data_IF_330783131500
#
_entry.id   IF_330783131500
#
_cell.length_a   1.000
_cell.length_b   1.000
_cell.length_c   1.000
_cell.angle_alpha   90.00
_cell.angle_beta   90.00
_cell.angle_gamma   90.00
#
_symmetry.space_group_name_H-M   'P 1'
#
loop_
_entity.id
_entity.type
_entity.pdbx_description
1 polymer ?
#
# COMPACT_ATOMS: atom_id res chain seq x y z
N UNK A 1 1.00 10.45 -32.44
CA UNK A 1 0.27 11.98 -33.24
C UNK A 1 1.08 13.03 -32.87
N UNK A 2 1.91 13.04 -34.18
CA UNK A 2 1.21 13.90 -35.23
C UNK A 2 0.97 15.56 -35.09
N UNK A 3 2.69 16.05 -35.48
CA UNK A 3 2.54 17.18 -36.37
C UNK A 3 1.60 18.58 -36.60
N UNK A 4 2.13 19.56 -36.42
CA UNK A 4 1.32 20.36 -37.70
C UNK A 4 0.46 21.26 -37.60
N UNK A 5 0.92 22.92 -37.69
CA UNK A 5 0.58 23.39 -38.92
C UNK A 5 0.20 24.87 -37.84
N UNK A 6 1.08 26.22 -38.67
CA UNK A 6 1.00 26.89 -39.52
C UNK A 6 0.31 28.44 -38.94
N UNK A 7 1.28 29.47 -38.70
CA UNK A 7 1.14 30.80 -38.74
C UNK A 7 0.04 31.77 -39.77
N UNK A 8 -0.80 32.71 -39.89
CA UNK A 8 0.09 34.19 -39.92
C UNK A 8 -0.70 35.44 -39.65
N UNK A 9 -0.06 36.31 -40.00
CA UNK A 9 -0.02 38.25 -40.65
C UNK A 9 -0.20 39.15 -39.25
N UNK A 10 -0.20 40.63 -39.53
CA UNK A 10 0.15 41.53 -39.88
C UNK A 10 1.01 42.45 -39.07
N UNK A 11 2.07 43.40 -39.51
CA UNK A 11 1.60 44.50 -40.01
C UNK A 11 2.91 45.37 -40.29
N UNK A 12 3.41 45.93 -41.76
CA UNK A 12 4.41 46.64 -41.92
C UNK A 12 4.24 47.89 -42.20
N UNK A 13 5.03 48.93 -41.85
CA UNK A 13 4.51 50.55 -42.52
C UNK A 13 6.51 51.13 -42.60
N UNK A 14 6.49 51.50 -43.95
CA UNK A 14 7.81 52.12 -43.98
C UNK A 14 7.77 53.49 -44.71
N UNK A 15 8.43 54.46 -44.98
CA UNK A 15 8.62 55.80 -45.65
C UNK A 15 8.55 57.02 -44.81
N UNK A 16 9.04 57.78 -45.08
CA UNK A 16 9.92 58.80 -46.49
C UNK A 16 11.46 59.08 -46.56
N UNK A 17 12.38 59.46 -46.89
CA UNK A 17 13.51 60.75 -47.64
C UNK A 17 13.15 61.54 -47.57
N UNK A 18 13.57 62.81 -47.20
CA UNK A 18 14.07 64.41 -47.38
C UNK A 18 14.86 64.89 -46.89
N UNK A 19 16.05 65.67 -47.17
CA UNK A 19 16.62 66.12 -48.37
C UNK A 19 17.70 66.58 -48.48
N UNK A 20 18.44 66.72 -49.83
CA UNK A 20 19.88 67.37 -50.09
C UNK A 20 19.86 68.52 -51.32
N UNK A 21 20.63 69.49 -50.57
CA UNK A 21 20.65 70.83 -52.31
C UNK A 21 20.88 71.77 -51.57
N UNK A 22 22.08 72.77 -50.61
CA UNK A 22 22.26 73.54 -50.84
C UNK A 22 23.96 73.99 -50.69
N UNK A 23 24.38 73.02 -51.37
CA UNK A 23 26.28 73.28 -51.56
C UNK A 23 27.44 73.74 -52.54
N UNK A 24 26.04 73.50 -53.95
CA UNK A 24 26.20 73.76 -55.32
C UNK A 24 26.34 75.08 -55.90
N UNK A 25 26.36 76.20 -55.29
CA UNK A 25 25.76 77.69 -55.76
C UNK A 25 27.70 78.31 -55.60
N UNK A 26 28.42 77.41 -53.71
CA UNK A 26 29.59 78.64 -54.44
C UNK A 26 30.62 77.57 -54.92
N UNK A 27 30.56 76.29 -55.88
CA UNK A 27 31.93 76.17 -56.48
C UNK A 27 31.57 76.86 -58.08
N UNK A 28 30.49 77.02 -58.23
CA UNK A 28 30.33 77.57 -59.63
C UNK A 28 30.78 79.61 -59.49
N UNK A 29 30.68 79.65 -58.09
CA UNK A 29 31.85 81.42 -58.23
C UNK A 29 33.31 80.95 -58.03
N UNK A 30 33.91 80.18 -57.55
CA UNK A 30 35.20 80.04 -57.24
C UNK A 30 35.96 79.68 -58.60
N UNK A 31 35.10 79.19 -59.87
CA UNK A 31 35.37 78.54 -61.12
C UNK A 31 35.57 79.91 -61.99
N UNK A 32 35.01 80.82 -61.77
CA UNK A 32 34.95 82.27 -62.66
C UNK A 32 36.19 83.03 -62.40
N UNK A 33 36.33 83.02 -60.76
CA UNK A 33 37.84 83.91 -60.69
C UNK A 33 38.84 83.10 -60.99
N UNK A 34 39.08 81.85 -61.28
CA UNK A 34 40.36 81.18 -61.66
C UNK A 34 40.59 81.38 -62.96
N UNK A 35 39.49 81.51 -63.92
CA UNK A 35 39.76 81.88 -65.11
C UNK A 35 39.87 83.28 -65.76
N UNK A 36 39.30 84.34 -65.04
CA UNK A 36 39.78 85.72 -65.05
C UNK A 36 41.35 86.01 -64.49
N UNK A 37 41.94 85.27 -64.07
CA UNK A 37 43.53 85.59 -63.39
C UNK A 37 44.74 84.82 -64.69
N UNK A 38 43.91 84.15 -65.53
CA UNK A 38 44.98 82.97 -66.32
C UNK A 38 45.01 84.43 -67.83
N UNK A 39 43.53 84.60 -67.97
CA UNK A 39 43.66 85.69 -69.19
C UNK A 39 44.54 87.22 -69.29
N UNK A 40 44.79 87.36 -67.89
CA UNK A 40 45.66 88.66 -67.41
C UNK A 40 47.23 88.40 -67.33
N UNK A 41 47.63 87.26 -67.33
CA UNK A 41 48.93 86.79 -67.28
C UNK A 41 49.56 86.87 -68.76
N UNK A 42 48.94 86.02 -69.67
CA UNK A 42 48.70 86.18 -71.01
C UNK A 42 48.58 87.58 -71.60
N UNK A 43 47.95 88.55 -71.30
CA UNK A 43 47.94 89.73 -71.73
C UNK A 43 49.49 90.25 -71.61
N UNK A 44 49.68 89.89 -70.24
CA UNK A 44 51.16 91.09 -70.26
C UNK A 44 52.59 90.57 -70.32
N UNK A 45 52.02 88.83 -70.87
CA UNK A 45 53.47 88.28 -71.36
C UNK A 45 53.54 88.46 -73.27
N UNK A 46 52.43 88.78 -74.10
CA UNK A 46 52.23 89.40 -75.20
C UNK A 46 52.63 90.82 -75.66
N UNK A 47 52.67 91.69 -74.56
CA UNK A 47 53.14 93.12 -74.93
C UNK A 47 54.70 93.74 -74.75
N UNK A 48 55.95 92.66 -74.15
CA UNK A 48 57.48 93.19 -74.11
C UNK A 48 57.89 92.17 -75.40
N UNK A 49 57.13 91.55 -76.14
CA UNK A 49 58.15 90.58 -77.58
C UNK A 49 57.93 91.01 -78.92
N UNK A 50 57.16 92.41 -78.97
CA UNK A 50 56.68 93.00 -79.99
C UNK A 50 57.91 94.11 -80.32
N UNK A 51 59.17 94.12 -80.96
CA UNK A 51 59.77 94.85 -81.70
C UNK A 51 60.98 94.71 -81.64
N UNK A 52 62.41 93.99 -81.78
CA UNK A 52 63.34 94.61 -82.05
C UNK A 52 63.45 93.56 -83.94
N UNK A 53 63.73 94.42 -84.55
CA UNK A 53 64.75 94.30 -85.62
C UNK A 53 64.82 95.53 -86.62
N UNK A 54 66.34 95.35 -86.79
CA UNK A 54 67.46 95.46 -87.92
C UNK A 54 67.59 96.83 -88.44
N UNK A 55 68.09 97.83 -88.47
CA UNK A 55 69.41 97.29 -88.59
C UNK A 55 70.62 98.36 -88.85
N UNK A 56 72.24 98.11 -88.20
CA UNK A 56 73.01 98.81 -88.61
C UNK A 56 73.68 100.40 -88.78
N UNK A 57 74.37 100.32 -87.72
CA UNK A 57 75.88 101.34 -87.79
C UNK A 57 75.33 102.79 -87.45
N UNK A 58 76.34 103.60 -86.95
CA UNK A 58 77.47 103.90 -86.77
C UNK A 58 78.02 104.50 -85.53
N UNK A 59 79.33 103.99 -84.63
CA UNK A 59 79.46 104.67 -83.75
C UNK A 59 79.68 106.41 -83.39
N UNK A 60 79.18 107.10 -82.64
CA UNK A 60 79.83 108.21 -81.72
C UNK A 60 78.98 107.41 -80.13
N UNK A 61 80.40 106.41 -80.03
CA UNK A 61 80.54 106.92 -79.10
C UNK A 61 80.22 107.44 -77.84
N UNK A 62 79.89 106.89 -76.84
CA UNK A 62 80.26 106.59 -75.43
C UNK A 62 80.57 108.09 -74.35
N UNK A 63 79.81 109.03 -74.62
CA UNK A 63 80.25 109.78 -73.46
C UNK A 63 78.63 110.58 -73.20
N UNK A 64 77.28 109.94 -72.67
CA UNK A 64 76.49 110.98 -71.81
C UNK A 64 75.29 109.68 -71.25
N UNK A 65 74.86 108.27 -71.54
CA UNK A 65 74.47 107.57 -70.79
C UNK A 65 74.30 107.41 -69.63
N UNK A 66 75.50 107.95 -68.69
CA UNK A 66 76.53 107.83 -67.42
C UNK A 66 75.52 109.45 -66.69
N UNK A 67 75.20 110.22 -67.25
CA UNK A 67 74.41 111.66 -66.65
C UNK A 67 72.78 110.74 -66.35
N UNK A 68 71.98 110.78 -67.17
CA UNK A 68 70.57 110.09 -67.18
C UNK A 68 70.48 109.11 -65.90
N UNK A 69 71.14 108.23 -65.35
CA UNK A 69 71.42 106.95 -64.41
C UNK A 69 71.69 107.84 -63.35
N UNK A 70 72.20 108.89 -62.94
CA UNK A 70 71.96 109.17 -61.54
C UNK A 70 71.47 111.06 -60.77
N UNK A 71 70.42 111.15 -61.92
CA UNK A 71 69.17 111.97 -61.69
C UNK A 71 67.58 111.02 -61.63
N UNK A 72 67.69 109.94 -62.48
CA UNK A 72 66.64 108.71 -62.42
C UNK A 72 66.47 107.81 -61.07
N UNK A 73 67.61 107.98 -60.58
CA UNK A 73 67.98 107.21 -59.15
C UNK A 73 67.46 108.15 -57.86
N UNK A 74 67.56 109.83 -58.51
CA UNK A 74 66.82 110.50 -57.07
C UNK A 74 65.38 110.42 -56.72
N UNK A 75 64.86 110.26 -57.98
CA UNK A 75 63.03 109.91 -58.23
C UNK A 75 62.62 108.97 -57.75
N UNK A 76 63.67 107.88 -58.44
CA UNK A 76 63.05 106.66 -57.33
C UNK A 76 63.43 106.19 -55.60
N UNK A 77 64.43 107.17 -55.43
CA UNK A 77 64.80 107.14 -53.76
C UNK A 77 63.41 108.18 -53.24
N UNK A 78 62.92 109.17 -53.84
CA UNK A 78 61.74 109.89 -53.64
C UNK A 78 60.82 109.09 -53.17
N UNK A 79 60.18 108.53 -53.98
CA UNK A 79 58.91 107.47 -54.39
C UNK A 79 59.04 106.56 -53.93
N UNK A 80 60.78 105.56 -53.15
CA UNK A 80 60.09 104.97 -52.49
C UNK A 80 60.23 105.11 -50.91
N UNK A 81 61.15 106.40 -50.80
CA UNK A 81 60.41 107.01 -49.77
C UNK A 81 59.07 107.42 -49.28
N UNK A 82 58.14 107.49 -49.56
CA UNK A 82 56.51 107.79 -49.47
C UNK A 82 56.19 106.13 -49.53
N UNK A 83 56.63 105.36 -50.19
CA UNK A 83 56.08 103.93 -49.77
C UNK A 83 56.82 102.97 -48.69
N UNK A 84 57.81 103.37 -48.42
CA UNK A 84 58.27 102.72 -47.18
C UNK A 84 57.55 103.62 -46.06
N UNK A 85 57.40 104.80 -45.99
CA UNK A 85 56.33 105.11 -44.80
C UNK A 85 55.21 104.59 -44.45
N UNK A 86 54.43 104.24 -45.51
CA UNK A 86 52.76 104.05 -45.47
C UNK A 86 52.95 102.66 -45.00
N UNK A 87 53.25 101.82 -45.05
CA UNK A 87 53.98 100.09 -45.24
C UNK A 87 54.01 100.20 -44.00
N UNK A 88 54.69 100.59 -43.10
CA UNK A 88 55.29 100.28 -41.80
C UNK A 88 54.27 99.88 -40.86
N UNK A 89 52.77 100.20 -40.86
CA UNK A 89 51.69 100.73 -39.77
C UNK A 89 50.66 98.88 -40.22
N UNK A 90 50.81 98.86 -41.28
CA UNK A 90 49.97 97.42 -41.61
C UNK A 90 50.20 96.42 -41.29
N UNK A 91 51.59 96.05 -41.59
CA UNK A 91 52.22 94.44 -41.77
C UNK A 91 52.21 94.05 -39.96
N UNK A 92 52.72 95.04 -39.08
CA UNK A 92 52.69 95.05 -37.37
C UNK A 92 51.35 94.56 -37.15
N UNK A 93 49.67 95.41 -38.07
CA UNK A 93 48.56 94.69 -37.04
C UNK A 93 48.02 93.73 -37.57
N UNK A 94 48.66 93.28 -38.29
CA UNK A 94 48.39 91.67 -39.12
C UNK A 94 49.00 90.41 -38.43
N UNK A 95 50.72 91.07 -38.17
CA UNK A 95 51.37 90.13 -37.30
C UNK A 95 50.93 89.90 -35.85
N UNK A 96 50.32 91.34 -35.42
CA UNK A 96 49.74 91.44 -34.10
C UNK A 96 48.75 90.80 -33.75
N UNK A 97 47.65 90.78 -34.59
CA UNK A 97 46.53 89.96 -34.69
C UNK A 97 46.62 88.70 -34.96
N UNK A 98 47.40 88.08 -35.87
CA UNK A 98 47.62 86.71 -36.01
C UNK A 98 48.56 85.83 -34.38
N UNK A 99 49.49 86.75 -33.97
CA UNK A 99 50.01 86.08 -32.77
C UNK A 99 49.04 86.59 -31.46
N UNK A 100 48.24 87.47 -31.64
CA UNK A 100 46.77 87.07 -30.34
C UNK A 100 46.02 86.14 -31.06
N UNK A 101 45.99 85.75 -31.92
CA UNK A 101 45.07 84.80 -32.53
C UNK A 101 45.73 82.89 -31.76
N UNK A 102 46.76 83.05 -32.19
CA UNK A 102 47.53 81.72 -31.96
C UNK A 102 47.72 81.90 -30.27
N UNK A 103 48.33 83.11 -29.47
CA UNK A 103 47.90 82.97 -28.72
C UNK A 103 46.84 82.80 -27.73
N UNK A 104 45.15 83.45 -28.19
CA UNK A 104 44.01 83.08 -27.68
C UNK A 104 43.31 81.13 -28.62
N UNK A 105 44.47 81.03 -29.20
CA UNK A 105 44.37 79.47 -29.80
C UNK A 105 45.00 78.69 -28.94
N UNK A 106 46.62 79.12 -28.97
CA UNK A 106 47.29 78.08 -27.48
C UNK A 106 46.99 78.07 -26.40
N UNK A 107 46.00 79.63 -25.73
CA UNK A 107 45.29 79.69 -24.50
C UNK A 107 44.08 78.64 -24.37
N UNK A 108 43.42 78.99 -25.28
CA UNK A 108 41.93 77.52 -25.26
C UNK A 108 42.78 76.46 -25.15
N UNK A 109 43.75 76.76 -26.31
CA UNK A 109 43.92 74.59 -26.47
C UNK A 109 44.81 74.24 -25.04
N UNK A 110 45.59 75.18 -24.21
CA UNK A 110 45.83 74.98 -22.92
C UNK A 110 44.78 74.97 -21.79
N UNK A 111 44.03 75.80 -21.77
CA UNK A 111 42.65 75.77 -20.84
C UNK A 111 41.69 74.67 -21.07
N UNK A 112 41.80 73.74 -22.40
CA UNK A 112 41.35 72.64 -22.90
C UNK A 112 41.90 71.54 -22.39
N UNK A 113 43.25 71.38 -22.65
CA UNK A 113 44.73 70.40 -22.29
C UNK A 113 44.64 70.34 -20.46
N UNK A 114 44.48 71.61 -20.02
CA UNK A 114 44.70 71.66 -18.58
C UNK A 114 43.04 70.98 -17.74
N UNK A 115 41.79 71.39 -18.50
CA UNK A 115 40.18 70.90 -18.27
C UNK A 115 40.35 69.54 -18.61
N UNK A 116 40.83 68.91 -19.96
CA UNK A 116 41.08 67.14 -19.77
C UNK A 116 41.90 66.82 -18.79
N UNK A 117 43.00 67.30 -18.60
CA UNK A 117 43.80 66.72 -17.62
C UNK A 117 43.18 66.67 -15.94
N UNK A 118 42.45 67.61 -15.68
CA UNK A 118 42.05 67.92 -14.35
C UNK A 118 41.18 66.92 -14.16
N UNK A 119 40.04 66.55 -15.76
CA UNK A 119 38.96 65.83 -15.74
C UNK A 119 39.60 64.19 -15.42
N UNK A 120 40.78 63.85 -16.01
CA UNK A 120 41.58 62.73 -16.21
C UNK A 120 41.98 62.42 -14.35
N UNK A 121 42.39 63.28 -14.04
CA UNK A 121 43.08 63.24 -12.92
C UNK A 121 41.80 62.40 -11.80
N UNK A 122 40.74 63.58 -11.92
CA UNK A 122 39.12 63.37 -11.50
C UNK A 122 38.99 62.12 -11.63
N UNK A 123 38.88 61.58 -13.13
CA UNK A 123 38.62 59.90 -12.90
C UNK A 123 39.84 59.15 -12.63
N UNK A 124 40.40 58.95 -12.73
CA UNK A 124 41.87 58.17 -11.82
C UNK A 124 41.30 58.35 -10.77
N UNK A 125 41.33 58.95 -9.85
CA UNK A 125 41.00 59.31 -8.58
C UNK A 125 39.58 58.43 -8.57
N UNK A 126 38.30 58.70 -8.60
CA UNK A 126 37.06 58.04 -8.93
C UNK A 126 37.58 57.04 -9.23
N UNK A 127 38.05 56.28 -9.97
CA UNK A 127 38.87 54.87 -10.47
C UNK A 127 39.67 53.80 -9.21
N UNK A 128 40.44 54.97 -8.79
CA UNK A 128 41.59 54.16 -7.58
C UNK A 128 40.26 54.21 -6.26
N UNK A 129 39.07 54.75 -6.07
CA UNK A 129 38.14 54.66 -4.73
C UNK A 129 37.68 53.52 -5.16
N UNK A 130 36.84 53.59 -6.93
CA UNK A 130 36.13 52.32 -6.64
C UNK A 130 37.06 50.91 -6.46
N UNK A 131 37.96 50.94 -7.12
CA UNK A 131 38.71 50.12 -6.83
C UNK A 131 39.00 49.48 -5.51
N UNK A 132 39.24 49.81 -4.72
CA UNK A 132 39.58 49.98 -3.43
C UNK A 132 38.58 49.70 -2.21
N UNK A 133 37.42 50.06 -2.83
CA UNK A 133 35.88 49.72 -2.68
C UNK A 133 35.29 48.58 -3.20
N UNK A 134 35.98 47.86 -4.14
CA UNK A 134 35.60 46.92 -4.95
C UNK A 134 36.92 45.20 -3.79
N UNK A 135 37.80 46.29 -2.69
CA UNK A 135 38.86 45.40 -2.52
C UNK A 135 38.27 44.05 -1.51
N UNK A 136 37.47 44.50 -1.31
CA UNK A 136 36.35 43.76 -0.13
C UNK A 136 35.09 42.81 -0.39
N UNK A 137 35.09 43.19 -1.55
CA UNK A 137 34.18 42.19 -2.36
C UNK A 137 35.28 41.04 -3.52
N UNK A 138 36.61 41.31 -3.05
CA UNK A 138 37.11 40.23 -4.22
C UNK A 138 37.33 39.28 -3.00
N UNK A 139 37.47 39.65 -1.47
CA UNK A 139 37.91 38.77 -0.43
C UNK A 139 36.30 37.87 -0.33
N UNK A 140 35.23 38.29 -0.77
CA UNK A 140 33.57 37.68 -0.56
C UNK A 140 32.90 38.57 0.29
N UNK A 141 33.30 39.70 0.88
CA UNK A 141 32.53 40.19 1.37
C UNK A 141 31.24 40.92 0.70
N UNK A 142 30.31 40.53 0.61
CA UNK A 142 29.20 41.65 0.59
C UNK A 142 28.29 42.02 1.29
N UNK A 143 29.18 42.51 2.38
CA UNK A 143 28.18 43.16 3.04
C UNK A 143 28.71 44.95 2.74
N UNK A 144 29.65 44.87 2.05
CA UNK A 144 29.86 46.21 1.44
C UNK A 144 29.17 47.41 0.26
N UNK A 145 29.08 48.28 0.44
CA UNK A 145 28.53 48.59 -1.01
C UNK A 145 29.28 49.78 -1.18
N UNK A 146 29.89 49.85 -3.02
CA UNK A 146 30.80 51.08 -3.49
C UNK A 146 29.85 52.06 -3.71
N UNK A 147 30.63 53.38 -3.37
CA UNK A 147 29.86 54.60 -2.87
C UNK A 147 29.44 55.21 -4.63
N UNK A 148 28.26 55.61 -4.53
CA UNK A 148 27.07 56.07 -5.93
C UNK A 148 27.73 57.88 -5.76
N UNK A 149 28.65 58.11 -6.94
CA UNK A 149 29.04 59.17 -6.85
C UNK A 149 28.14 59.89 -8.12
N UNK A 150 28.21 61.40 -8.28
CA UNK A 150 27.53 62.06 -9.39
C UNK A 150 28.82 61.82 -10.52
N UNK A 151 30.21 61.64 -10.46
CA UNK A 151 31.75 61.24 -11.34
C UNK A 151 31.02 60.26 -12.44
N UNK A 152 32.17 59.63 -13.33
CA UNK A 152 31.56 58.88 -14.44
C UNK A 152 31.67 57.57 -13.67
N UNK A 153 32.29 57.23 -12.84
CA UNK A 153 31.90 55.67 -11.95
C UNK A 153 30.84 55.42 -11.22
N UNK A 154 30.23 56.24 -10.95
CA UNK A 154 28.99 56.36 -10.42
C UNK A 154 27.84 55.07 -10.62
N UNK A 155 27.72 55.27 -12.09
CA UNK A 155 26.88 54.17 -12.81
C UNK A 155 27.52 53.08 -12.70
N UNK A 156 28.60 52.91 -12.73
CA UNK A 156 29.59 51.55 -12.32
C UNK A 156 29.37 50.91 -10.79
N UNK A 157 29.55 51.81 -9.82
CA UNK A 157 29.29 51.64 -8.70
C UNK A 157 27.89 51.35 -8.70
N UNK A 158 26.81 51.31 -9.18
CA UNK A 158 25.55 51.44 -8.72
C UNK A 158 25.31 49.67 -9.39
N UNK A 159 25.75 49.46 -10.55
CA UNK A 159 25.67 48.17 -11.48
C UNK A 159 26.54 47.37 -10.59
N UNK A 160 27.34 47.69 -9.89
CA UNK A 160 28.21 46.66 -8.93
C UNK A 160 27.38 46.61 -7.48
N UNK A 161 26.80 47.60 -7.05
CA UNK A 161 25.76 47.08 -5.97
C UNK A 161 24.69 46.62 -6.22
N UNK A 162 24.17 46.50 -7.61
CA UNK A 162 23.07 45.65 -7.62
C UNK A 162 23.66 44.16 -7.98
N UNK A 163 24.45 43.66 -8.58
CA UNK A 163 25.34 42.70 -8.57
C UNK A 163 25.71 41.96 -7.07
N UNK A 164 25.87 42.83 -6.06
CA UNK A 164 26.35 42.70 -4.55
C UNK A 164 25.17 42.42 -4.24
N UNK A 165 24.25 42.58 -4.15
CA UNK A 165 22.30 42.09 -3.89
C UNK A 165 22.16 41.31 -4.45
N UNK A 166 22.21 41.06 -5.79
CA UNK A 166 22.09 39.71 -6.03
C UNK A 166 22.76 38.53 -5.83
N UNK A 167 23.80 38.36 -5.55
CA UNK A 167 25.00 37.38 -5.00
C UNK A 167 24.42 37.50 -3.71
N UNK A 168 24.14 38.19 -2.93
CA UNK A 168 23.54 38.56 -1.67
C UNK A 168 22.47 37.34 -1.30
N UNK A 169 21.24 37.76 -2.21
CA UNK A 169 20.50 37.06 -2.15
C UNK A 169 20.59 35.47 -2.27
N UNK A 170 21.32 35.46 -3.44
CA UNK A 170 21.55 34.05 -4.06
C UNK A 170 22.46 33.36 -2.87
N UNK A 171 23.51 33.79 -2.08
CA UNK A 171 23.90 32.89 -0.79
C UNK A 171 23.05 32.94 0.37
N UNK A 172 21.83 33.75 0.52
CA UNK A 172 21.37 33.68 1.70
C UNK A 172 20.49 32.51 1.46
N UNK A 173 19.75 32.34 -0.04
CA UNK A 173 19.25 31.26 -1.01
C UNK A 173 19.55 29.68 -0.55
N UNK A 174 21.08 30.02 -0.62
CA UNK A 174 21.78 29.09 -1.13
C UNK A 174 21.98 28.51 0.69
N UNK A 175 21.92 29.42 1.41
CA UNK A 175 22.11 28.62 3.03
C UNK A 175 20.66 28.13 3.52
N UNK A 176 19.91 28.76 2.99
CA UNK A 176 18.63 28.45 3.31
C UNK A 176 18.31 27.09 2.97
N UNK A 177 18.05 27.19 1.77
CA UNK A 177 18.38 25.73 1.13
C UNK A 177 18.69 24.76 1.76
N UNK A 178 20.65 24.44 1.89
CA UNK A 178 21.04 23.69 2.42
C UNK A 178 20.63 23.05 3.78
N UNK A 179 20.33 24.15 4.64
CA UNK A 179 20.16 24.14 5.76
C UNK A 179 19.03 23.45 5.93
N UNK A 180 17.53 23.84 5.11
CA UNK A 180 16.42 22.66 4.84
C UNK A 180 16.56 21.03 4.18
N UNK A 181 17.36 21.45 3.34
CA UNK A 181 18.03 19.38 2.80
C UNK A 181 18.66 19.25 3.85
N UNK A 182 19.29 19.38 4.98
CA UNK A 182 20.17 18.96 6.31
C UNK A 182 19.32 18.70 7.18
N UNK A 183 18.26 19.15 7.37
CA UNK A 183 17.39 19.07 8.53
C UNK A 183 16.10 17.97 8.25
N UNK A 184 15.62 18.06 6.73
CA UNK A 184 15.01 17.03 5.72
C UNK A 184 15.32 15.33 5.87
N UNK A 185 17.21 15.78 5.60
CA UNK A 185 18.06 14.93 5.70
C UNK A 185 17.91 13.64 7.32
N UNK A 186 18.21 14.74 8.28
CA UNK A 186 18.56 13.87 9.60
C UNK A 186 16.72 13.42 10.10
N UNK A 187 15.44 14.01 9.71
CA UNK A 187 14.23 13.80 9.82
C UNK A 187 14.10 12.27 9.12
N UNK A 188 14.21 11.93 7.47
CA UNK A 188 14.66 11.15 6.86
C UNK A 188 15.23 9.82 7.07
N UNK A 189 16.23 10.15 7.74
CA UNK A 189 17.52 9.36 8.78
C UNK A 189 17.27 8.60 9.80
N UNK A 190 16.21 9.32 10.55
CA UNK A 190 15.20 9.17 11.99
C UNK A 190 14.38 8.12 11.43
N UNK A 191 13.57 8.54 10.49
CA UNK A 191 12.50 7.43 9.73
C UNK A 191 13.26 6.24 9.51
N UNK A 192 14.10 6.50 8.52
CA UNK A 192 14.76 5.06 8.13
C UNK A 192 15.22 3.96 9.29
N UNK A 193 15.64 4.62 10.56
CA UNK A 193 15.57 3.61 11.45
C UNK A 193 14.73 2.81 12.18
N UNK A 194 13.91 3.84 12.15
CA UNK A 194 12.70 3.24 12.94
C UNK A 194 11.87 2.21 11.90
N UNK A 195 11.91 2.22 10.82
CA UNK A 195 11.50 1.47 9.95
C UNK A 195 12.11 0.68 9.27
N UNK A 196 13.65 0.66 9.92
CA UNK A 196 14.50 -0.47 9.99
C UNK A 196 13.97 -1.75 11.07
N UNK A 197 14.27 -0.64 12.39
CA UNK A 197 13.76 -1.91 13.73
C UNK A 197 11.96 -2.00 13.26
N UNK A 198 11.38 -1.74 12.98
CA UNK A 198 9.95 -1.91 12.33
C UNK A 198 9.86 -3.32 11.60
N UNK A 199 10.88 -3.54 10.50
CA UNK A 199 10.73 -4.65 9.83
C UNK A 199 11.57 -5.85 10.35
N UNK A 200 12.21 -5.42 11.18
CA UNK A 200 12.76 -6.75 12.19
C UNK A 200 11.87 -6.86 13.29
N UNK A 201 11.16 -6.61 13.71
CA UNK A 201 9.95 -7.08 15.14
C UNK A 201 9.19 -7.39 14.04
N UNK A 202 8.59 -7.03 12.54
CA UNK A 202 7.76 -7.95 11.59
C UNK A 202 8.12 -9.36 11.30
N UNK A 203 9.88 -9.39 11.11
CA UNK A 203 10.32 -10.58 10.90
C UNK A 203 9.94 -11.47 11.98
N UNK A 204 10.66 -11.34 12.97
CA UNK A 204 10.19 -12.07 14.00
C UNK A 204 8.47 -12.54 14.67
N UNK A 205 7.81 -11.43 14.12
CA UNK A 205 6.30 -11.94 14.49
C UNK A 205 5.78 -13.17 13.45
N UNK A 206 6.39 -12.90 11.98
CA UNK A 206 5.95 -13.68 11.01
C UNK A 206 6.89 -15.02 11.00
N UNK A 207 7.73 -15.24 11.92
CA UNK A 207 8.81 -16.47 12.47
C UNK A 207 7.88 -17.10 13.12
N UNK A 208 6.86 -16.71 14.57
CA UNK A 208 6.20 -17.02 14.99
C UNK A 208 4.93 -16.88 14.71
N UNK A 209 4.10 -16.86 13.57
CA UNK A 209 3.57 -17.07 12.96
C UNK A 209 3.57 -18.37 11.96
N UNK A 210 4.69 -18.21 11.36
CA UNK A 210 5.05 -19.33 10.63
C UNK A 210 5.24 -21.10 11.56
N UNK A 211 5.16 -20.71 12.44
CA UNK A 211 5.93 -21.44 13.52
C UNK A 211 4.29 -22.17 14.21
N UNK A 212 3.21 -21.30 14.64
CA UNK A 212 1.91 -21.54 14.86
C UNK A 212 1.21 -22.35 13.51
N UNK A 213 1.42 -22.29 12.58
CA UNK A 213 0.86 -23.16 11.02
C UNK A 213 1.32 -23.84 11.01
N UNK A 214 2.43 -24.13 11.13
CA UNK A 214 3.24 -25.69 11.59
C UNK A 214 2.83 -26.42 13.02
N UNK A 215 2.30 -25.91 13.94
CA UNK A 215 1.64 -26.87 14.88
C UNK A 215 -0.17 -26.80 14.64
N UNK A 216 -0.17 -26.26 14.12
CA UNK A 216 -1.90 -26.39 12.99
C UNK A 216 -1.86 -27.61 12.16
N UNK A 217 -0.59 -27.28 11.38
CA UNK A 217 -1.29 -28.74 10.18
C UNK A 217 -0.81 -30.12 11.25
N UNK A 218 0.06 -29.90 12.47
CA UNK A 218 0.09 -31.27 12.87
C UNK A 218 -1.12 -31.35 13.62
N UNK A 219 -1.58 -30.85 14.13
CA UNK A 219 -3.01 -30.77 15.06
C UNK A 219 -4.00 -31.23 13.81
N UNK A 220 -4.01 -30.63 12.65
CA UNK A 220 -4.85 -31.16 11.66
C UNK A 220 -4.66 -32.67 11.16
N UNK A 221 -3.78 -32.69 11.01
CA UNK A 221 -3.39 -34.21 10.73
C UNK A 221 -3.68 -35.22 12.15
N UNK A 222 -3.88 -34.44 12.98
CA UNK A 222 -4.00 -35.46 14.16
C UNK A 222 -6.00 -35.65 14.25
N UNK A 223 -6.28 -34.72 14.62
CA UNK A 223 -7.77 -34.47 13.74
C UNK A 223 -8.06 -35.54 12.88
N UNK A 224 -7.75 -35.26 11.40
CA UNK A 224 -7.33 -36.51 10.24
C UNK A 224 -7.62 -37.75 10.64
N UNK A 225 -7.20 -38.28 11.41
CA UNK A 225 -6.45 -39.37 12.10
C UNK A 225 -7.21 -40.07 13.02
N UNK A 226 -8.31 -39.62 13.98
CA UNK A 226 -8.94 -39.31 14.99
C UNK A 226 -10.39 -39.89 14.44
N UNK A 227 -10.48 -39.06 13.23
CA UNK A 227 -11.68 -39.36 12.83
C UNK A 227 -11.64 -40.31 11.91
N UNK A 228 -11.01 -40.61 10.95
CA UNK A 228 -11.32 -42.13 10.64
C UNK A 228 -11.15 -43.25 11.71
N UNK A 229 -10.23 -42.94 12.63
CA UNK A 229 -10.46 -44.24 13.54
C UNK A 229 -11.60 -44.06 14.44
N UNK A 230 -12.35 -43.26 14.65
CA UNK A 230 -13.39 -42.90 15.43
C UNK A 230 -14.60 -43.74 14.20
N UNK A 231 -14.47 -43.01 12.73
CA UNK A 231 -15.46 -43.87 11.52
C UNK A 231 -15.15 -45.50 11.73
N UNK A 232 -14.11 -45.80 12.00
CA UNK A 232 -13.82 -47.60 11.62
C UNK A 232 -14.68 -48.06 12.98
N UNK A 233 -14.65 -46.92 13.76
CA UNK A 233 -15.50 -47.47 15.62
C UNK A 233 -16.71 -47.43 15.13
N UNK A 234 -17.31 -46.42 14.38
CA UNK A 234 -19.19 -46.47 13.84
C UNK A 234 -19.11 -47.47 13.09
N UNK A 235 -18.60 -47.87 12.23
CA UNK A 235 -19.02 -48.65 11.61
C UNK A 235 -18.88 -50.08 12.06
N UNK A 236 -18.02 -50.46 13.02
CA UNK A 236 -18.25 -52.03 13.93
C UNK A 236 -18.89 -51.73 14.88
N UNK A 237 -19.53 -50.66 15.32
CA UNK A 237 -20.77 -50.48 16.24
C UNK A 237 -21.88 -50.53 15.39
N UNK A 238 -22.00 -50.25 13.83
CA UNK A 238 -23.51 -50.90 12.95
C UNK A 238 -23.67 -52.42 13.10
N UNK A 239 -22.11 -52.94 12.72
CA UNK A 239 -22.24 -54.41 12.57
C UNK A 239 -22.57 -55.17 13.76
N UNK A 240 -21.77 -54.88 14.57
CA UNK A 240 -22.24 -55.23 16.49
C UNK A 240 -23.97 -54.89 16.37
N UNK A 241 -24.92 -54.02 16.50
CA UNK A 241 -26.30 -53.77 16.23
C UNK A 241 -26.63 -54.60 15.33
N UNK A 242 -26.44 -54.82 14.67
CA UNK A 242 -27.10 -55.55 13.40
C UNK A 242 -27.00 -56.79 13.90
N UNK A 243 -26.28 -57.33 14.09
CA UNK A 243 -25.81 -58.74 14.74
C UNK A 243 -26.45 -59.20 16.15
N UNK A 244 -26.59 -58.00 17.16
CA UNK A 244 -27.10 -58.05 18.29
C UNK A 244 -29.08 -58.34 18.22
N UNK A 245 -29.50 -57.48 16.74
CA UNK A 245 -31.07 -57.21 16.60
C UNK A 245 -31.07 -59.12 15.46
N UNK A 246 -29.99 -59.55 15.45
CA UNK A 246 -30.56 -60.47 14.77
C UNK A 246 -30.76 -61.70 15.73
N UNK A 247 -29.82 -61.69 16.91
CA UNK A 247 -30.23 -62.79 17.79
C UNK A 247 -31.22 -61.70 19.07
N UNK A 248 -32.26 -61.18 19.19
CA UNK A 248 -32.74 -60.94 19.91
C UNK A 248 -34.21 -61.52 18.96
N UNK A 249 -34.34 -61.43 17.59
CA UNK A 249 -35.34 -61.75 16.71
C UNK A 249 -35.34 -63.13 16.75
N UNK A 250 -33.95 -63.96 16.86
CA UNK A 250 -34.60 -65.33 17.42
C UNK A 250 -34.66 -65.75 18.19
N UNK A 251 -34.29 -64.90 19.55
CA UNK A 251 -35.09 -65.18 20.75
C UNK A 251 -36.21 -64.76 20.64
N UNK A 252 -36.98 -64.01 19.92
CA UNK A 252 -38.12 -63.73 19.85
C UNK A 252 -39.09 -64.77 19.23
N UNK A 253 -38.52 -65.16 18.56
CA UNK A 253 -38.75 -66.71 17.49
C UNK A 253 -39.11 -67.86 18.61
N UNK A 254 -38.03 -68.04 19.64
CA UNK A 254 -38.08 -68.91 20.21
C UNK A 254 -38.65 -68.83 21.88
N UNK A 255 -39.03 -67.63 21.78
CA UNK A 255 -40.53 -67.78 22.84
C UNK A 255 -41.43 -67.91 22.12
N UNK A 256 -42.14 -67.77 20.94
CA UNK A 256 -42.87 -68.06 20.31
C UNK A 256 -43.61 -69.60 20.15
N UNK A 257 -42.23 -70.34 19.88
CA UNK A 257 -41.85 -71.87 19.64
C UNK A 257 -42.51 -72.16 21.29
N UNK A 258 -42.19 -72.03 22.21
CA UNK A 258 -42.34 -72.04 23.77
C UNK A 258 -43.99 -71.79 24.19
N UNK A 259 -44.19 -70.44 23.72
CA UNK A 259 -45.51 -70.24 24.15
C UNK A 259 -46.49 -71.00 23.32
N UNK A 260 -46.02 -71.55 22.16
CA UNK A 260 -47.30 -72.81 21.40
C UNK A 260 -47.19 -74.28 21.45
N UNK A 261 -45.87 -74.26 22.50
CA UNK A 261 -46.13 -75.43 22.96
C UNK A 261 -46.77 -75.47 24.48
N UNK A 262 -46.47 -74.84 25.08
CA UNK A 262 -47.52 -74.46 26.23
C UNK A 262 -48.66 -74.66 25.91
N UNK A 263 -49.45 -73.71 25.02
CA UNK A 263 -50.59 -74.40 24.28
C UNK A 263 -51.55 -75.70 23.99
N UNK A 264 -50.00 -76.21 23.24
CA UNK A 264 -50.23 -77.57 22.90
C UNK A 264 -50.71 -78.56 24.83
N UNK A 265 -49.84 -77.94 25.42
CA UNK A 265 -49.83 -79.04 26.31
C UNK A 265 -50.34 -78.94 27.12
N UNK A 266 -51.38 -77.32 28.01
CA UNK A 266 -52.51 -77.29 28.39
C UNK A 266 -53.54 -77.75 27.72
N UNK A 267 -54.01 -77.92 26.32
CA UNK A 267 -55.06 -78.14 25.56
C UNK A 267 -54.51 -79.93 26.38
N UNK A 268 -53.33 -80.81 26.16
CA UNK A 268 -53.29 -82.13 26.58
C UNK A 268 -53.84 -82.58 28.08
N UNK A 269 -53.20 -81.89 29.00
CA UNK A 269 -53.91 -81.42 30.26
C UNK A 269 -55.46 -81.40 30.90
N UNK A 270 -55.79 -80.23 29.49
CA UNK A 270 -57.64 -80.05 30.12
C UNK A 270 -58.15 -81.21 29.69
N UNK A 271 -57.46 -82.08 28.99
CA UNK A 271 -58.36 -83.46 28.23
C UNK A 271 -58.24 -84.28 29.26
N UNK A 272 -56.89 -84.65 29.75
CA UNK A 272 -56.82 -85.56 31.34
C UNK A 272 -57.73 -85.19 32.32
N UNK A 273 -57.92 -84.15 32.56
CA UNK A 273 -58.74 -83.24 33.48
C UNK A 273 -60.76 -83.46 33.10
N UNK A 274 -60.82 -83.65 32.02
CA UNK A 274 -62.23 -84.12 31.34
C UNK A 274 -62.58 -85.57 31.74
N UNK A 275 -61.33 -86.50 31.26
CA UNK A 275 -61.34 -87.98 31.64
C UNK A 275 -61.22 -88.17 32.98
N UNK A 276 -60.84 -87.11 33.72
CA UNK A 276 -60.74 -87.45 34.79
C UNK A 276 -62.12 -87.64 35.70
N UNK A 277 -62.70 -86.50 35.29
CA UNK A 277 -63.93 -86.13 35.56
C UNK A 277 -65.23 -87.11 35.18
N UNK A 278 -64.79 -87.89 34.19
CA UNK A 278 -65.52 -88.84 33.69
C UNK A 278 -65.35 -90.27 34.37
N UNK A 279 -63.89 -90.63 34.68
CA UNK A 279 -63.56 -91.26 35.66
C UNK A 279 -64.51 -91.68 37.50
N UNK A 280 -64.51 -90.06 37.21
CA UNK A 280 -64.87 -90.14 39.08
C UNK A 280 -66.45 -89.91 38.83
N UNK A 281 -67.26 -89.97 37.68
CA UNK A 281 -68.64 -90.11 37.81
C UNK A 281 -68.84 -91.65 37.70
N UNK A 282 -68.12 -92.73 37.06
CA UNK A 282 -67.96 -93.91 36.74
C UNK A 282 -67.97 -94.42 38.32
N UNK A 283 -66.68 -93.80 38.93
CA UNK A 283 -66.02 -94.47 39.92
C UNK A 283 -67.37 -94.11 41.28
N UNK A 284 -68.36 -93.12 41.06
CA UNK A 284 -69.06 -92.24 41.60
C UNK A 284 -70.50 -94.14 41.58
N UNK A 285 -70.65 -94.12 40.71
CA UNK A 285 -71.80 -94.86 40.04
C UNK A 285 -71.64 -96.45 40.52
N UNK A 286 -70.34 -97.27 40.56
CA UNK A 286 -69.89 -98.40 40.83
C UNK A 286 -69.92 -98.53 42.19
N UNK A 287 -69.72 -97.09 43.39
CA UNK A 287 -69.61 -97.36 44.90
C UNK A 287 -71.29 -96.99 44.99
N UNK A 288 -72.12 -96.85 44.14
CA UNK A 288 -73.73 -97.03 44.45
C UNK A 288 -73.86 -98.10 44.15
N UNK A 289 -73.69 -98.64 42.73
CA UNK A 289 -74.37 -100.01 42.58
C UNK A 289 -73.67 -101.17 43.87
N UNK A 290 -72.27 -100.79 44.30
CA UNK A 290 -71.87 -102.05 45.36
C UNK A 290 -72.76 -101.72 46.97
N UNK A 291 -73.10 -100.37 47.14
CA UNK A 291 -74.28 -100.27 48.24
C UNK A 291 -75.36 -100.86 47.92
N UNK A 292 -75.74 -101.02 46.70
CA UNK A 292 -76.74 -101.47 46.07
C UNK A 292 -76.86 -103.15 46.53
N UNK A 293 -75.51 -103.00 46.35
CA UNK A 293 -75.30 -104.87 46.46
C UNK A 293 -75.63 -105.27 47.55
N UNK A 294 -74.81 -104.26 48.23
CA UNK A 294 -74.31 -104.85 50.03
C UNK A 294 -75.95 -104.79 50.49
N UNK A 295 -77.11 -103.53 50.19
CA UNK A 295 -78.11 -104.18 50.73
C UNK A 295 -78.95 -104.98 50.30
N UNK A 296 -78.62 -105.37 48.88
CA UNK A 296 -79.53 -106.38 48.43
C UNK A 296 -78.97 -107.90 49.16
N UNK A 297 -78.11 -107.98 49.46
CA UNK A 297 -77.20 -109.32 49.99
C UNK A 297 -77.52 -109.16 51.28
N UNK A 298 -77.76 -108.02 52.30
CA UNK A 298 -77.71 -107.72 53.81
C UNK A 298 -79.35 -108.32 53.74
N UNK A 299 -80.70 -108.20 52.34
CA UNK A 299 -81.52 -108.56 52.75
C UNK A 299 -81.71 -109.96 52.14
N UNK A 300 -81.23 -110.71 51.26
CA UNK A 300 -81.05 -111.91 50.83
C UNK A 300 -80.73 -112.84 52.12
N UNK A 301 -79.74 -112.52 52.55
CA UNK A 301 -78.99 -113.35 54.36
C UNK A 301 -80.38 -113.27 55.09
N UNK A 302 -80.86 -112.02 55.30
CA UNK A 302 -81.74 -112.16 56.66
C UNK A 302 -83.24 -112.82 55.88
N UNK A 303 -83.46 -113.24 54.80
CA UNK A 303 -84.71 -114.09 54.00
C UNK A 303 -83.80 -115.61 54.37
N UNK A 304 -82.61 -115.87 53.78
CA UNK A 304 -82.28 -116.93 54.12
C UNK A 304 -82.19 -117.45 55.83
N UNK A 305 -81.77 -116.63 56.29
CA UNK A 305 -81.93 -117.17 58.12
C UNK A 305 -83.61 -117.59 58.19
N UNK A 306 -84.11 -116.33 58.12
CA UNK A 306 -85.85 -116.70 58.09
C UNK A 306 -86.19 -118.25 57.50
N UNK A 307 -85.32 -118.75 56.57
CA UNK A 307 -85.79 -120.44 55.81
C UNK A 307 -85.21 -121.11 56.61
N UNK A 308 -84.30 -121.13 57.67
CA UNK A 308 -83.83 -121.88 58.97
C UNK A 308 -83.10 -122.80 57.54
N UNK A 309 -82.89 -124.46 58.67
CA UNK A 309 -81.88 -125.44 57.46
C UNK A 309 -82.21 -125.63 55.93
N UNK A 310 -83.35 -124.57 55.29
CA UNK A 310 -83.54 -124.92 53.93
C UNK A 310 -82.64 -123.65 53.36
N UNK A 311 -82.58 -122.77 54.01
CA UNK A 311 -81.56 -121.69 53.43
C UNK A 311 -80.46 -121.23 53.52
N UNK A 312 -79.69 -122.09 53.96
CA UNK A 312 -78.33 -122.41 54.92
C UNK A 312 -77.32 -122.08 53.84
N UNK A 313 -77.79 -122.88 52.61
CA UNK A 313 -77.01 -122.70 51.30
C UNK A 313 -77.14 -121.54 50.62
N UNK A 314 -77.90 -120.64 51.41
CA UNK A 314 -78.35 -119.15 50.15
C UNK A 314 -77.62 -118.41 51.41
N UNK A 315 -77.91 -118.47 52.74
CA UNK A 315 -77.22 -117.49 53.35
C UNK A 315 -75.93 -117.33 53.28
N UNK A 316 -74.98 -118.50 53.09
CA UNK A 316 -73.46 -118.38 52.91
C UNK A 316 -73.10 -117.62 51.05
N UNK A 317 -74.08 -117.67 50.51
CA UNK A 317 -73.62 -117.14 49.25
C UNK A 317 -73.77 -115.59 49.55
N UNK A 318 -75.01 -115.32 50.42
CA UNK A 318 -74.92 -113.94 50.71
C UNK A 318 -74.57 -113.35 51.30
N UNK A 319 -73.85 -114.02 52.55
CA UNK A 319 -72.72 -113.49 53.35
C UNK A 319 -71.57 -112.87 52.41
N UNK A 320 -71.09 -113.69 51.58
CA UNK A 320 -69.91 -113.26 50.57
C UNK A 320 -70.68 -112.60 49.48
N UNK A 321 -71.57 -112.41 48.81
CA UNK A 321 -71.35 -111.51 48.12
C UNK A 321 -71.68 -110.06 48.97
N UNK A 322 -72.29 -110.01 50.22
CA UNK A 322 -72.00 -108.84 50.94
C UNK A 322 -70.60 -107.81 51.31
N UNK A 323 -69.54 -109.49 51.80
CA UNK A 323 -68.19 -109.27 51.88
C UNK A 323 -67.67 -108.82 50.57
N UNK A 324 -68.26 -108.86 49.60
CA UNK A 324 -67.80 -108.58 47.91
C UNK A 324 -68.16 -107.17 47.63
N UNK A 325 -69.47 -106.69 48.27
CA UNK A 325 -69.24 -105.73 47.94
C UNK A 325 -68.89 -104.55 48.57
N UNK A 326 -68.80 -104.97 50.29
CA UNK A 326 -68.36 -103.94 50.77
C UNK A 326 -66.18 -104.05 50.57
N UNK A 327 -66.22 -104.96 50.07
CA UNK A 327 -64.76 -104.81 49.35
C UNK A 327 -64.90 -103.52 48.16
N UNK A 328 -65.59 -104.12 47.31
CA UNK A 328 -65.76 -103.36 45.93
C UNK A 328 -66.13 -101.79 46.47
N UNK A 329 -66.64 -101.55 47.52
CA UNK A 329 -67.30 -100.73 47.88
C UNK A 329 -65.83 -99.24 48.51
N UNK A 330 -64.93 -100.42 49.07
CA UNK A 330 -63.87 -99.64 50.17
C UNK A 330 -62.60 -99.63 48.61
N UNK A 331 -62.54 -99.92 47.82
CA UNK A 331 -62.05 -100.28 46.39
C UNK A 331 -62.18 -99.04 45.75
N UNK A 332 -63.45 -98.63 45.32
CA UNK A 332 -64.21 -97.53 44.37
C UNK A 332 -63.83 -96.46 45.77
N UNK A 333 -63.89 -96.52 46.79
CA UNK A 333 -63.65 -95.38 47.73
C UNK A 333 -62.07 -94.37 47.32
N UNK A 334 -60.58 -95.68 47.58
CA UNK A 334 -59.87 -96.01 46.88
C UNK A 334 -59.65 -95.15 46.24
N UNK A 335 -59.80 -95.82 45.04
CA UNK A 335 -59.94 -94.90 43.44
C UNK A 335 -60.54 -93.88 43.58
N UNK A 336 -61.24 -93.49 43.88
CA UNK A 336 -62.17 -92.10 44.12
C UNK A 336 -61.01 -91.03 44.81
N UNK A 337 -60.81 -91.36 45.92
CA UNK A 337 -59.20 -90.30 45.96
C UNK A 337 -58.06 -90.23 45.29
N UNK A 338 -58.32 -91.07 44.44
CA UNK A 338 -56.95 -91.20 43.12
C UNK A 338 -57.38 -90.01 42.46
N UNK A 339 -58.60 -90.37 41.83
CA UNK A 339 -59.21 -89.40 40.92
C UNK A 339 -59.27 -88.03 41.39
N UNK A 340 -59.79 -87.59 42.66
CA UNK A 340 -59.70 -86.30 43.00
C UNK A 340 -58.69 -85.75 43.26
N UNK A 341 -57.20 -86.44 43.56
CA UNK A 341 -56.33 -85.93 43.76
C UNK A 341 -54.98 -85.82 42.29
N UNK A 342 -55.65 -86.57 41.30
CA UNK A 342 -55.63 -86.45 39.66
C UNK A 342 -56.63 -84.81 39.12
N UNK A 343 -57.78 -85.01 39.66
CA UNK A 343 -58.28 -83.54 39.51
C UNK A 343 -57.81 -82.25 40.01
N UNK A 344 -57.58 -82.42 40.79
CA UNK A 344 -56.90 -81.24 41.64
C UNK A 344 -54.64 -80.74 40.96
N UNK A 345 -54.77 -82.00 40.78
CA UNK A 345 -52.63 -81.41 40.27
C UNK A 345 -53.24 -81.09 38.90
N UNK A 346 -53.94 -81.37 38.27
CA UNK A 346 -54.44 -81.11 36.44
C UNK A 346 -54.75 -79.63 37.10
N UNK A 347 -55.43 -79.24 37.48
CA UNK A 347 -56.40 -78.11 37.55
C UNK A 347 -54.82 -76.92 38.20
N UNK A 348 -54.38 -77.67 39.22
CA UNK A 348 -53.04 -76.89 39.15
C UNK A 348 -52.06 -76.85 38.15
N UNK A 349 -51.70 -77.42 37.20
CA UNK A 349 -50.97 -78.09 35.98
C UNK A 349 -51.44 -76.96 35.27
N UNK A 350 -52.67 -76.77 34.78
CA UNK A 350 -53.53 -76.19 34.10
C UNK A 350 -53.19 -73.79 34.61
N UNK A 351 -53.23 -74.31 35.68
CA UNK A 351 -52.90 -72.79 36.24
C UNK A 351 -51.39 -72.21 35.68
N UNK A 352 -50.80 -73.17 36.48
CA UNK A 352 -48.73 -72.89 36.11
C UNK A 352 -48.79 -72.80 34.90
N UNK A 353 -49.71 -72.95 33.61
CA UNK A 353 -48.73 -73.22 32.17
C UNK A 353 -50.19 -71.55 32.13
N UNK A 354 -51.48 -71.25 32.18
CA UNK A 354 -51.49 -69.86 32.29
C UNK A 354 -50.32 -68.64 32.35
N UNK A 355 -49.85 -69.25 34.06
CA UNK A 355 -48.68 -68.47 34.64
C UNK A 355 -47.57 -68.41 33.72
N UNK A 356 -47.00 -69.76 33.20
CA UNK A 356 -45.89 -69.54 32.14
C UNK A 356 -46.56 -68.48 30.95
N UNK A 357 -47.36 -68.78 30.44
CA UNK A 357 -47.92 -68.24 29.46
C UNK A 357 -47.66 -66.78 29.11
N UNK A 358 -48.06 -66.31 30.34
CA UNK A 358 -48.08 -64.65 30.93
C UNK A 358 -46.31 -64.32 30.67
N UNK A 359 -45.80 -64.73 31.20
CA UNK A 359 -44.30 -64.58 31.65
C UNK A 359 -43.95 -64.91 30.06
N UNK A 360 -44.09 -65.99 29.36
CA UNK A 360 -43.03 -65.92 27.91
C UNK A 360 -43.54 -64.89 27.35
N UNK A 361 -45.08 -64.26 27.11
CA UNK A 361 -45.32 -63.15 26.47
C UNK A 361 -44.34 -61.39 27.07
N UNK A 362 -44.30 -61.99 28.25
CA UNK A 362 -43.88 -60.52 28.82
C UNK A 362 -41.85 -60.92 28.31
N UNK A 363 -42.01 -61.75 28.40
CA UNK A 363 -40.07 -62.09 27.96
C UNK A 363 -39.99 -61.73 26.51
N UNK A 364 -41.11 -62.67 24.93
CA UNK A 364 -40.93 -61.58 23.77
C UNK A 364 -41.23 -60.32 23.86
N UNK A 365 -42.30 -59.88 24.48
CA UNK A 365 -42.23 -58.09 24.81
C UNK A 365 -40.75 -57.27 25.15
N UNK A 366 -40.21 -57.73 26.11
CA UNK A 366 -38.82 -57.44 26.66
C UNK A 366 -37.73 -57.24 25.79
N UNK A 367 -37.47 -59.18 24.54
CA UNK A 367 -36.71 -59.19 23.74
C UNK A 367 -37.03 -58.16 22.81
N UNK A 368 -38.38 -58.40 22.58
CA UNK A 368 -38.67 -56.75 20.97
C UNK A 368 -38.30 -55.31 21.51
N UNK A 369 -38.24 -54.82 23.10
CA UNK A 369 -38.39 -53.60 23.47
C UNK A 369 -36.67 -53.29 22.90
N UNK A 370 -35.71 -54.70 23.45
CA UNK A 370 -34.22 -54.61 23.32
C UNK A 370 -33.77 -54.20 21.66
N UNK A 371 -34.89 -55.20 20.74
CA UNK A 371 -34.76 -55.12 19.50
C UNK A 371 -34.64 -53.75 18.77
N UNK A 372 -35.60 -53.10 19.27
CA UNK A 372 -35.87 -51.34 18.60
C UNK A 372 -34.94 -50.85 19.56
N UNK A 373 -34.25 -51.00 20.38
CA UNK A 373 -33.25 -50.34 21.21
C UNK A 373 -31.54 -50.37 20.24
N UNK A 374 -31.85 -51.69 19.80
CA UNK A 374 -30.33 -51.85 18.65
C UNK A 374 -30.35 -51.40 17.57
N UNK A 375 -32.25 -51.35 16.80
CA UNK A 375 -32.49 -50.52 15.59
C UNK A 375 -32.05 -49.14 15.89
N UNK A 376 -32.37 -48.30 16.92
CA UNK A 376 -31.70 -47.19 17.27
C UNK A 376 -30.34 -46.67 17.22
N UNK A 377 -29.78 -47.91 17.80
CA UNK A 377 -27.75 -47.89 17.60
C UNK A 377 -27.65 -48.04 16.84
N UNK A 378 -28.09 -48.83 16.02
CA UNK A 378 -27.36 -49.22 14.23
C UNK A 378 -27.98 -47.49 13.69
N UNK A 379 -28.92 -46.57 13.56
CA UNK A 379 -29.58 -45.51 13.00
C UNK A 379 -28.90 -44.28 13.62
N UNK A 380 -28.01 -44.53 14.88
CA UNK A 380 -27.34 -43.16 15.59
C UNK A 380 -26.07 -43.27 15.05
N UNK A 381 -25.56 -44.45 15.23
CA UNK A 381 -24.18 -44.70 14.53
C UNK A 381 -23.58 -44.70 13.04
N UNK A 382 -24.81 -44.88 12.45
CA UNK A 382 -24.66 -44.17 10.70
C UNK A 382 -24.41 -43.00 10.93
N UNK A 383 -25.64 -42.44 11.59
CA UNK A 383 -25.28 -40.70 11.62
C UNK A 383 -24.06 -40.15 12.26
N UNK A 384 -23.46 -40.86 13.16
CA UNK A 384 -22.02 -40.55 13.57
C UNK A 384 -20.64 -40.55 12.36
N UNK A 385 -20.94 -41.95 11.34
CA UNK A 385 -20.25 -42.04 10.27
C UNK A 385 -20.40 -40.82 9.65
N UNK A 386 -21.68 -40.89 9.49
CA UNK A 386 -21.86 -39.44 8.36
C UNK A 386 -20.72 -37.75 8.94
N UNK A 387 -20.88 -37.69 9.99
CA UNK A 387 -20.60 -36.66 10.59
C UNK A 387 -19.33 -36.50 10.60
N UNK A 388 -18.54 -38.27 11.21
CA UNK A 388 -17.23 -38.04 11.13
C UNK A 388 -16.40 -37.87 9.87
N UNK A 389 -17.00 -38.24 8.60
CA UNK A 389 -16.84 -37.78 6.86
C UNK A 389 -17.01 -36.25 7.14
N UNK A 390 -17.81 -35.65 7.70
CA UNK A 390 -17.62 -34.16 6.89
C UNK A 390 -16.90 -33.38 8.21
N UNK A 391 -16.22 -34.24 9.38
CA UNK A 391 -14.59 -33.59 10.42
C UNK A 391 -13.37 -34.12 9.60
N UNK A 392 -13.91 -35.00 8.73
CA UNK A 392 -12.45 -35.51 7.86
C UNK A 392 -12.49 -34.48 6.74
N UNK A 393 -13.32 -33.99 5.81
CA UNK A 393 -13.27 -33.30 4.67
C UNK A 393 -13.20 -31.41 5.44
N UNK A 394 -13.47 -31.03 6.74
CA UNK A 394 -13.44 -30.05 7.09
C UNK A 394 -12.02 -30.02 7.38
N UNK A 395 -11.38 -30.72 8.22
CA UNK A 395 -10.22 -30.97 8.29
C UNK A 395 -8.90 -31.14 7.08
N UNK A 396 -9.46 -31.56 5.45
CA UNK A 396 -8.66 -31.42 4.87
C UNK A 396 -8.61 -29.88 4.39
N UNK A 397 -9.94 -29.40 4.49
CA UNK A 397 -10.01 -28.04 3.66
C UNK A 397 -9.38 -26.97 4.96
N UNK A 398 -9.21 -27.19 6.22
CA UNK A 398 -8.32 -26.21 7.20
C UNK A 398 -6.73 -26.81 6.24
N UNK A 399 -6.33 -27.73 6.28
CA UNK A 399 -4.85 -28.16 6.07
C UNK A 399 -4.42 -27.37 4.21
N UNK A 400 -5.59 -27.17 3.81
CA UNK A 400 -5.22 -26.25 2.25
C UNK A 400 -5.36 -24.80 2.66
N UNK A 401 -5.89 -24.65 4.02
CA UNK A 401 -5.72 -23.09 4.65
C UNK A 401 -4.54 -22.66 4.98
N UNK A 402 -4.46 -24.03 5.92
CA UNK A 402 -2.65 -23.61 6.83
C UNK A 402 -1.60 -23.43 5.10
N UNK A 403 -1.92 -24.22 4.52
CA UNK A 403 -0.73 -24.51 3.34
C UNK A 403 -0.84 -22.88 2.71
N UNK A 404 -1.90 -22.20 2.56
CA UNK A 404 -2.01 -20.97 1.46
C UNK A 404 -1.22 -20.62 2.36
N UNK A 405 -1.52 -20.34 3.95
CA UNK A 405 -1.62 -19.04 5.11
C UNK A 405 0.20 -19.37 4.96
N UNK A 406 0.90 -20.40 5.02
CA UNK A 406 2.40 -20.51 5.30
C UNK A 406 2.90 -20.04 3.85
N UNK A 407 2.60 -20.38 2.43
CA UNK A 407 2.63 -19.95 1.82
C UNK A 407 2.97 -18.13 1.31
N UNK A 408 1.91 -17.63 2.15
CA UNK A 408 1.33 -16.06 2.21
C UNK A 408 2.59 -15.32 3.24
N UNK A 409 3.07 -16.41 4.32
CA UNK A 409 4.03 -15.67 5.46
C UNK A 409 5.20 -15.65 4.74
N UNK A 410 5.44 -16.34 3.71
CA UNK A 410 6.87 -16.42 2.97
C UNK A 410 6.95 -15.23 2.51
N UNK A 411 6.05 -14.81 1.94
CA UNK A 411 5.84 -14.05 0.71
C UNK A 411 6.09 -12.82 1.46
N UNK A 412 5.24 -12.58 2.45
CA UNK A 412 5.73 -11.30 3.29
C UNK A 412 7.04 -11.48 4.08
N UNK A 413 8.01 -12.54 4.67
CA UNK A 413 9.18 -12.42 4.66
C UNK A 413 10.04 -11.82 3.79
N UNK A 414 9.83 -11.96 2.39
CA UNK A 414 10.53 -11.47 1.51
C UNK A 414 10.47 -10.05 1.25
N UNK A 415 9.10 -9.72 1.43
CA UNK A 415 8.56 -8.49 1.44
C UNK A 415 9.38 -7.84 2.40
N UNK A 416 9.57 -8.49 3.51
CA UNK A 416 9.78 -7.73 5.06
C UNK A 416 11.57 -7.38 4.70
N UNK A 417 12.44 -8.48 4.05
CA UNK A 417 13.42 -8.36 4.47
C UNK A 417 13.93 -7.43 2.81
N UNK A 418 12.96 -6.96 2.09
CA UNK A 418 13.22 -5.92 0.80
C UNK A 418 13.33 -4.50 1.53
N UNK A 419 11.82 -4.92 2.05
CA UNK A 419 11.76 -3.79 2.85
C UNK A 419 13.09 -2.89 3.80
N UNK A 420 13.58 -3.82 4.51
CA UNK A 420 14.64 -3.85 5.05
C UNK A 420 15.94 -3.35 4.45
N UNK A 421 16.24 -4.41 3.56
CA UNK A 421 17.25 -3.93 2.67
C UNK A 421 17.04 -2.43 2.02
N UNK A 422 15.81 -2.31 1.66
CA UNK A 422 15.40 -0.77 1.01
C UNK A 422 15.91 0.50 1.85
N UNK A 423 15.41 0.23 2.68
CA UNK A 423 15.39 1.29 3.77
C UNK A 423 16.76 1.43 4.44
N UNK A 424 18.07 0.37 4.50
CA UNK A 424 19.31 0.57 4.46
C UNK A 424 20.15 1.30 3.39
N UNK A 425 19.31 1.00 2.30
CA UNK A 425 19.83 2.04 1.06
C UNK A 425 19.05 3.72 1.09
N UNK A 426 18.00 3.67 1.81
CA UNK A 426 17.62 5.20 2.28
C UNK A 426 18.46 5.81 3.03
N UNK A 427 18.50 4.53 4.01
CA UNK A 427 19.51 5.61 5.15
C UNK A 427 20.89 6.11 4.50
N UNK A 428 21.78 5.22 3.74
CA UNK A 428 23.01 5.59 3.21
C UNK A 428 23.26 6.52 1.87
N UNK A 429 22.18 6.67 1.09
CA UNK A 429 21.59 7.84 0.49
C UNK A 429 21.20 9.06 0.98
N UNK A 430 20.46 9.20 2.23
CA UNK A 430 20.41 10.16 3.13
C UNK A 430 21.48 10.91 3.84
N UNK A 431 22.55 10.12 4.23
CA UNK A 431 23.94 10.59 4.61
C UNK A 431 24.44 11.06 3.46
N UNK A 432 24.25 10.44 2.35
CA UNK A 432 25.06 11.24 1.04
C UNK A 432 24.73 12.72 0.86
N UNK A 433 23.16 12.84 0.99
CA UNK A 433 22.57 14.15 1.15
C UNK A 433 22.91 14.96 2.07
N UNK A 434 23.01 14.63 3.06
CA UNK A 434 23.54 15.45 4.14
C UNK A 434 25.24 15.79 4.21
N UNK A 435 25.89 14.97 3.45
CA UNK A 435 27.13 15.49 3.18
C UNK A 435 27.07 16.24 2.53
N UNK A 436 26.46 16.60 1.13
CA UNK A 436 26.49 17.29 0.00
C UNK A 436 25.94 18.75 0.32
N UNK A 437 24.77 18.55 1.50
CA UNK A 437 24.18 19.53 2.24
C UNK A 437 25.45 20.85 2.99
N UNK A 438 26.18 19.96 3.84
CA UNK A 438 27.04 20.47 4.66
C UNK A 438 28.28 20.94 3.59
N UNK A 439 28.34 20.35 2.41
CA UNK A 439 29.73 20.67 1.43
C UNK A 439 29.07 22.13 0.90
N UNK A 440 28.01 22.30 0.40
CA UNK A 440 27.21 23.21 -0.16
C UNK A 440 27.54 24.32 0.58
N UNK A 441 27.29 24.49 2.13
CA UNK A 441 27.17 25.32 3.06
C UNK A 441 28.07 25.91 3.24
N UNK A 442 29.43 24.83 2.95
CA UNK A 442 30.85 25.38 3.21
C UNK A 442 31.42 26.53 1.78
N UNK A 443 30.70 25.49 0.68
CA UNK A 443 31.38 26.49 -0.27
C UNK A 443 30.69 28.15 -0.42
N UNK A 444 29.43 28.34 0.62
CA UNK A 444 29.19 30.03 0.87
C UNK A 444 29.43 30.67 1.61
N UNK A 445 29.89 29.79 2.98
CA UNK A 445 30.86 30.49 3.83
C UNK A 445 31.87 31.18 3.84
N UNK A 446 32.06 31.16 2.78
CA UNK A 446 33.27 32.27 2.08
C UNK A 446 33.14 33.42 1.83
N UNK A 447 31.78 33.43 1.65
CA UNK A 447 30.76 35.04 1.26
C UNK A 447 30.33 35.39 2.89
N UNK A 448 30.74 36.87 2.99
CA UNK A 448 30.15 37.48 4.42
C UNK A 448 28.89 38.04 3.78
N UNK A 449 28.05 37.67 4.58
CA UNK A 449 26.58 38.60 4.46
C UNK A 449 26.11 39.19 5.88
N UNK A 450 25.34 40.10 5.73
CA UNK A 450 24.58 40.76 6.55
C UNK A 450 23.57 40.41 7.06
N UNK A 451 23.88 39.48 8.37
CA UNK A 451 22.97 39.21 8.95
C UNK A 451 21.50 40.61 9.79
N UNK A 452 20.73 40.87 8.40
CA UNK A 452 19.89 41.94 9.22
C UNK A 452 18.29 41.70 9.20
N UNK A 453 18.24 40.15 9.05
CA UNK A 453 17.39 39.49 9.47
C UNK A 453 16.86 39.41 11.33
N UNK A 454 18.36 39.73 11.80
CA UNK A 454 18.00 39.27 13.63
C UNK A 454 17.31 40.41 13.92
N UNK A 455 16.99 41.49 13.10
CA UNK A 455 15.48 42.37 13.67
C UNK A 455 14.43 42.30 13.99
N UNK A 456 13.87 41.11 12.80
CA UNK A 456 12.61 40.36 12.92
C UNK A 456 11.74 39.43 13.42
N UNK A 457 12.91 38.38 13.87
CA UNK A 457 12.51 37.49 14.35
C UNK A 457 12.34 38.21 16.02
N UNK A 458 13.02 38.93 16.63
CA UNK A 458 12.40 39.82 18.28
C UNK A 458 10.84 40.56 17.96
N UNK A 459 10.92 40.99 17.27
CA UNK A 459 9.21 42.25 17.50
C UNK A 459 8.32 40.58 17.14
N UNK A 460 8.34 39.63 16.12
CA UNK A 460 7.71 39.08 16.00
C UNK A 460 7.51 37.88 17.28
N UNK A 461 8.49 37.54 17.79
CA UNK A 461 8.52 36.58 19.61
C UNK A 461 7.54 37.44 20.91
N UNK A 462 7.85 39.30 20.63
CA UNK A 462 7.57 39.54 21.23
C UNK A 462 5.79 40.00 21.28
N UNK A 463 5.33 39.81 19.85
CA UNK A 463 3.97 40.30 19.43
C UNK A 463 2.97 38.89 19.80
N UNK A 464 4.08 37.71 19.95
CA UNK A 464 3.22 36.41 20.35
C UNK A 464 3.24 36.20 22.12
N UNK A 465 4.25 36.87 22.50
CA UNK A 465 4.43 36.82 24.23
C UNK A 465 3.00 37.75 24.58
N UNK A 466 2.75 39.29 24.04
CA UNK A 466 1.19 39.91 24.49
C UNK A 466 -0.09 39.32 24.38
N UNK A 467 0.14 38.59 23.07
CA UNK A 467 -1.36 37.63 23.03
C UNK A 467 -1.81 36.82 23.76
N UNK A 468 -0.18 36.21 24.47
CA UNK A 468 -0.84 34.95 25.85
C UNK A 468 -1.18 35.70 26.77
N UNK A 469 -1.04 36.95 27.02
CA UNK A 469 -1.12 37.67 28.34
C UNK A 469 -2.86 38.06 28.27
N UNK A 470 -3.64 38.04 27.35
CA UNK A 470 -4.97 38.24 26.84
C UNK A 470 -6.18 37.66 26.57
N UNK A 471 -5.93 36.22 26.29
CA UNK A 471 -6.60 35.13 27.49
C UNK A 471 -6.34 34.16 28.43
#
# INVERSE_FOLDING_TARGET
>A
MSDVKRKPVAGTGNTTVEGKETNNTWNLLLGFFILLSVVCVVWLANAVLSVSQDFTNFNQTIVLPALVFAIGALGIMFASYQLLKQRGGSERLLIEKETLRRRQEAEAESERARQIQEENERNQIAILRLLDELGDLAEGDLTVNATVSEDFTGAIADSVNFAIDQLRQLVLVINSTADRVAQSSDQTQMNAVELAEASEHQAQEIAGVSAAINEMTVSIDQVSNNASESATVAQRSVAIAYNGAEVVQRSIEGMNVIRDQIQETSKRIKRLGESSQEIGDIVGLINDIADQTNVLALNAAIQASMAGEAGRGFAVVADEVQRLAERSANATKQIETLVKTIQADTNEAVMSMESTTSEVVRGARLAKDAGEALEEVQSVSNTLADLIQNISNAALQQAESAGHISHTMNIIQDITSQTSSGTLATARSIGELSEMAAALQESVTGFKVSNDDELLDDEMINSEQTLSEIV
#
